data_IF_186125359664
#
_entry.id   IF_186125359664
#
_cell.length_a   1.000
_cell.length_b   1.000
_cell.length_c   1.000
_cell.angle_alpha   90.00
_cell.angle_beta   90.00
_cell.angle_gamma   90.00
#
_symmetry.space_group_name_H-M   'P 1'
#
loop_
_entity.id
_entity.type
_entity.pdbx_description
1 polymer ?
#
# COMPACT_ATOMS: atom_id res chain seq x y z
N UNK A 1 15.47 0.54 4.18
CA UNK A 1 15.29 0.56 2.98
C UNK A 1 13.73 1.18 2.46
N UNK A 2 14.11 1.45 1.33
CA UNK A 2 11.92 2.29 1.14
C UNK A 2 11.51 1.48 0.37
N UNK A 3 9.87 1.53 0.66
CA UNK A 3 9.34 0.47 0.24
C UNK A 3 7.64 1.35 -0.29
N UNK A 4 7.31 0.87 -1.75
CA UNK A 4 6.36 1.08 -2.51
C UNK A 4 5.20 0.23 -2.13
N UNK A 5 4.05 0.81 -1.25
CA UNK A 5 3.25 -0.34 -1.24
C UNK A 5 2.33 -0.07 -1.96
N UNK A 6 2.14 -1.55 -2.65
CA UNK A 6 0.78 -1.32 -3.58
C UNK A 6 -0.51 -1.22 -2.92
N UNK A 7 -1.26 -0.99 -3.74
CA UNK A 7 -3.18 -0.98 -3.40
C UNK A 7 -3.40 -2.53 -3.13
N UNK A 8 -2.97 -4.06 -3.90
CA UNK A 8 -3.27 -4.83 -3.27
C UNK A 8 -3.37 -5.73 -1.93
N UNK A 9 -2.22 -4.87 -1.17
CA UNK A 9 -1.48 -5.22 0.44
C UNK A 9 -2.82 -4.37 1.40
N UNK A 10 -2.72 -3.32 0.71
CA UNK A 10 -4.44 -2.74 1.32
C UNK A 10 -5.07 -3.13 1.34
N UNK A 11 -5.91 -3.77 0.20
CA UNK A 11 -7.55 -4.18 0.20
C UNK A 11 -7.43 -5.36 0.59
N UNK A 12 -6.57 -6.37 0.62
CA UNK A 12 -6.19 -7.55 1.67
C UNK A 12 -6.38 -7.48 3.35
N UNK A 13 -6.25 -6.47 3.40
CA UNK A 13 -6.84 -6.19 4.71
C UNK A 13 -7.71 -6.14 5.60
N UNK A 14 -8.38 -4.97 4.46
CA UNK A 14 -10.10 -4.70 4.32
C UNK A 14 -11.05 -6.08 5.15
N UNK A 15 -10.92 -6.72 3.88
CA UNK A 15 -12.28 -7.96 4.37
C UNK A 15 -11.22 -8.30 5.97
N UNK A 16 -12.08 -8.82 6.57
CA UNK A 16 -11.73 -9.79 8.31
C UNK A 16 -11.64 -11.11 7.67
N UNK A 17 -11.96 -11.17 6.76
CA UNK A 17 -11.90 -12.67 5.82
C UNK A 17 -11.07 -13.23 4.82
N UNK A 18 -10.73 -11.93 4.45
CA UNK A 18 -9.69 -12.72 3.68
C UNK A 18 -8.40 -13.76 3.77
N UNK A 19 -8.22 -14.73 2.98
CA UNK A 19 -7.44 -15.63 3.72
C UNK A 19 -5.75 -15.13 3.73
N UNK A 20 -5.28 -13.78 3.04
CA UNK A 20 -4.06 -13.27 3.05
C UNK A 20 -4.07 -11.88 3.98
N UNK A 21 -5.19 -11.83 4.96
CA UNK A 21 -5.18 -10.28 5.45
C UNK A 21 -3.85 -10.52 7.04
N UNK A 22 -3.81 -11.79 7.37
CA UNK A 22 -2.84 -11.70 8.17
C UNK A 22 -1.43 -11.80 7.63
N UNK A 23 -1.33 -12.40 6.56
CA UNK A 23 0.45 -12.26 6.01
C UNK A 23 0.69 -10.55 5.53
N UNK A 24 -0.64 -10.03 5.19
CA UNK A 24 -0.15 -8.68 4.63
C UNK A 24 0.08 -7.93 5.91
N UNK A 25 -1.15 -8.34 7.17
CA UNK A 25 -0.65 -7.49 8.23
C UNK A 25 0.22 -7.42 8.78
N UNK A 26 0.88 -8.96 8.86
CA UNK A 26 2.22 -9.41 9.24
C UNK A 26 3.41 -8.99 9.31
N UNK A 27 3.34 -8.96 7.37
CA UNK A 27 4.34 -7.90 6.69
C UNK A 27 5.22 -6.74 7.14
N UNK A 28 3.62 -6.31 6.63
CA UNK A 28 3.81 -4.51 7.12
C UNK A 28 4.30 -4.51 8.67
N UNK A 29 3.64 -4.93 9.14
CA UNK A 29 4.03 -4.75 10.74
C UNK A 29 5.70 -4.80 10.74
N UNK A 30 6.39 -5.87 10.08
CA UNK A 30 8.01 -6.42 10.09
C UNK A 30 8.29 -5.66 9.78
N UNK A 31 8.24 -4.68 8.85
CA UNK A 31 8.64 -3.32 8.19
C UNK A 31 9.04 -2.40 8.90
N UNK A 32 7.60 -2.18 9.16
CA UNK A 32 7.77 -0.97 10.27
C UNK A 32 8.69 -0.84 11.22
N UNK A 33 8.27 -2.20 12.02
CA UNK A 33 9.25 -2.76 13.38
C UNK A 33 11.08 -2.58 13.10
N UNK A 34 11.35 -2.93 11.61
CA UNK A 34 12.75 -3.11 11.36
C UNK A 34 13.11 -1.54 11.33
N UNK A 35 12.53 -0.22 11.00
CA UNK A 35 12.44 0.93 10.63
C UNK A 35 12.61 1.17 9.24
N UNK A 36 11.84 0.24 8.40
CA UNK A 36 11.86 0.64 7.00
C UNK A 36 10.46 1.53 6.68
N UNK A 37 10.75 2.50 5.88
CA UNK A 37 9.78 3.46 5.14
C UNK A 37 8.79 2.94 4.24
N UNK A 38 7.65 3.15 4.50
CA UNK A 38 6.94 2.43 3.35
C UNK A 38 6.17 3.89 3.19
N UNK A 39 5.79 3.53 1.98
CA UNK A 39 4.94 4.78 0.65
C UNK A 39 3.59 4.40 0.45
N UNK A 40 2.81 5.39 0.07
CA UNK A 40 1.91 5.57 -0.75
C UNK A 40 1.44 6.39 -1.59
N UNK A 41 1.17 6.28 -2.99
CA UNK A 41 0.77 7.63 -3.74
C UNK A 41 -0.63 8.11 -4.16
N UNK A 42 -0.78 8.90 -4.46
CA UNK A 42 -2.16 9.36 -4.76
C UNK A 42 -2.57 8.24 -5.40
N UNK A 43 -2.65 7.46 -6.45
CA UNK A 43 -3.00 6.78 -7.21
C UNK A 43 -3.38 5.47 -6.42
N UNK A 44 -2.36 4.96 -5.45
CA UNK A 44 -2.82 3.99 -4.75
C UNK A 44 -3.82 4.06 -3.91
N UNK A 45 -3.98 5.38 -3.21
CA UNK A 45 -5.27 5.98 -2.11
C UNK A 45 -6.37 5.54 -3.18
N UNK A 46 -6.45 6.50 -4.43
CA UNK A 46 -7.63 6.32 -4.93
C UNK A 46 -8.32 5.30 -5.74
N UNK A 47 -7.62 4.52 -6.22
CA UNK A 47 -7.89 2.93 -6.25
C UNK A 47 -8.68 2.17 -5.28
N UNK A 48 -7.57 2.71 -3.82
CA UNK A 48 -8.11 1.75 -2.59
C UNK A 48 -9.61 2.42 -2.28
N UNK A 49 -9.75 4.06 -2.65
CA UNK A 49 -11.30 4.46 -2.16
C UNK A 49 -12.10 3.78 -3.06
N UNK A 50 -11.98 3.59 -4.13
CA UNK A 50 -12.62 3.11 -5.38
C UNK A 50 -13.06 1.42 -5.40
N UNK A 51 -12.23 0.93 -4.93
CA UNK A 51 -12.52 -0.90 -4.27
C UNK A 51 -13.21 -0.61 -2.51
N UNK A 52 -13.15 -0.09 -1.96
CA UNK A 52 -13.85 0.40 -0.81
C UNK A 52 -15.47 0.53 -0.90
N UNK A 53 -15.46 1.68 -1.58
CA UNK A 53 -16.53 2.25 -1.81
C UNK A 53 -17.77 1.48 -2.66
N UNK A 54 -16.66 0.70 -3.51
CA UNK A 54 -17.76 -0.08 -4.63
C UNK A 54 -18.85 -0.61 -3.99
N UNK A 55 -19.96 -1.35 -3.95
CA UNK A 55 -20.99 -2.22 -4.21
C UNK A 55 -20.48 -3.00 -4.12
N UNK A 56 -21.16 -4.16 -3.08
CA UNK A 56 -20.52 -5.58 -3.09
C UNK A 56 -21.24 -6.19 -4.70
N UNK A 57 -22.47 -5.50 -4.81
CA UNK A 57 -22.60 -6.11 -6.11
C UNK A 57 -22.18 -5.85 -7.26
N UNK A 58 -21.12 -5.05 -7.20
CA UNK A 58 -19.85 -5.12 -8.24
C UNK A 58 -18.84 -5.31 -8.30
N UNK A 59 -18.08 -6.06 -9.26
CA UNK A 59 -17.26 -6.68 -9.41
C UNK A 59 -16.15 -6.17 -7.95
N UNK A 60 -15.85 -7.42 -7.29
CA UNK A 60 -14.52 -6.69 -6.23
C UNK A 60 -14.68 -5.81 -5.43
N UNK A 61 -16.01 -5.63 -5.01
CA UNK A 61 -16.52 -4.36 -4.42
C UNK A 61 -16.73 -4.42 -2.78
N UNK A 62 -15.77 -3.73 -1.99
CA UNK A 62 -16.59 -4.34 -0.68
C UNK A 62 -17.39 -3.09 0.29
N UNK A 63 -18.00 -2.28 -0.70
CA UNK A 63 -19.83 -1.54 -0.25
C UNK A 63 -19.43 -1.18 1.08
N UNK A 64 -17.88 -0.12 1.54
CA UNK A 64 -17.84 0.29 2.75
C UNK A 64 -18.59 1.74 1.87
N UNK A 65 -18.98 2.59 3.82
CA UNK A 65 -19.20 3.50 3.56
C UNK A 65 -18.36 4.62 3.22
N UNK A 66 -18.39 5.74 3.14
CA UNK A 66 -17.67 7.07 2.87
C UNK A 66 -16.92 7.27 4.17
N UNK A 67 -17.52 7.08 5.17
CA UNK A 67 -16.76 7.04 6.61
C UNK A 67 -15.97 6.36 6.81
N UNK A 68 -16.25 4.89 6.91
CA UNK A 68 -15.62 3.68 6.89
C UNK A 68 -13.82 3.79 6.66
N UNK A 69 -14.35 3.82 4.68
CA UNK A 69 -12.98 3.96 3.84
C UNK A 69 -12.25 5.16 4.61
N UNK A 70 -12.93 6.42 4.89
CA UNK A 70 -12.17 7.25 5.53
C UNK A 70 -11.44 7.46 6.34
N UNK A 71 -11.64 6.61 7.32
CA UNK A 71 -10.80 5.86 8.75
C UNK A 71 -10.10 4.70 8.02
N UNK A 72 -10.50 3.86 7.01
CA UNK A 72 -9.01 3.09 6.50
C UNK A 72 -8.07 3.99 5.50
N UNK A 73 -8.27 4.91 5.10
CA UNK A 73 -7.38 5.70 4.46
C UNK A 73 -6.52 6.33 5.46
N UNK A 74 -6.83 7.14 6.73
CA UNK A 74 -6.09 7.55 7.36
C UNK A 74 -5.14 6.78 8.55
N UNK A 75 -5.58 5.47 8.05
CA UNK A 75 -5.04 4.46 8.45
C UNK A 75 -3.18 4.37 7.48
N UNK A 76 -3.46 4.45 6.58
CA UNK A 76 -2.49 4.12 5.43
C UNK A 76 -1.54 5.67 5.56
N UNK A 77 -1.96 6.57 5.78
CA UNK A 77 -1.35 7.99 5.60
C UNK A 77 -0.71 8.16 7.58
N UNK A 78 -1.14 7.19 8.18
CA UNK A 78 -0.37 7.09 9.36
C UNK A 78 0.58 6.25 9.84
N UNK A 79 0.81 5.54 8.82
CA UNK A 79 1.38 4.13 8.86
C UNK A 79 2.50 4.50 7.32
N UNK A 80 2.39 5.37 6.60
CA UNK A 80 2.82 5.29 5.56
C UNK A 80 3.28 6.71 5.20
N UNK A 81 4.53 7.19 4.52
CA UNK A 81 4.41 8.63 3.95
C UNK A 81 4.07 8.52 2.50
N UNK A 82 3.76 9.91 2.14
CA UNK A 82 3.01 9.99 0.65
C UNK A 82 4.62 10.16 -0.22
N UNK A 83 4.22 9.75 -1.18
CA UNK A 83 5.22 9.75 -2.06
C UNK A 83 5.12 10.82 -3.46
N UNK A 84 4.69 12.36 -3.44
CA UNK A 84 4.62 12.82 -4.28
C UNK A 84 4.98 12.28 -5.50
N UNK A 85 3.74 12.56 -6.56
CA UNK A 85 4.27 12.37 -8.19
C UNK A 85 4.64 13.47 -8.48
N UNK A 86 5.97 13.82 -8.11
CA UNK A 86 6.84 14.91 -8.93
C UNK A 86 7.76 14.09 -9.71
N UNK A 87 8.73 14.77 -10.43
CA UNK A 87 9.69 14.53 -11.48
C UNK A 87 11.30 14.17 -10.44
N UNK A 88 11.04 15.01 -9.45
CA UNK A 88 12.39 14.55 -8.85
C UNK A 88 11.79 13.92 -7.43
N UNK A 89 10.97 13.70 -7.32
CA UNK A 89 10.58 12.67 -6.23
C UNK A 89 10.15 11.64 -7.12
N UNK A 90 10.13 11.47 -8.01
CA UNK A 90 10.55 10.03 -9.03
C UNK A 90 11.93 9.61 -9.30
N UNK A 91 12.56 10.86 -9.10
CA UNK A 91 14.11 10.72 -9.20
C UNK A 91 14.95 10.21 -8.10
N UNK A 92 14.18 10.94 -7.20
CA UNK A 92 14.38 9.86 -6.04
C UNK A 92 14.84 8.86 -5.97
N UNK A 93 13.14 8.37 -5.75
CA UNK A 93 13.13 6.90 -5.63
C UNK A 93 13.71 6.38 -6.75
N UNK A 94 13.98 6.22 -7.96
CA UNK A 94 14.63 5.59 -8.50
C UNK A 94 16.11 5.48 -8.10
N UNK A 95 16.76 6.06 -7.72
CA UNK A 95 18.01 7.05 -7.24
C UNK A 95 17.87 5.87 -6.28
N UNK A 96 16.90 5.75 -4.88
CA UNK A 96 17.19 4.68 -4.02
C UNK A 96 17.41 3.64 -4.33
N UNK A 97 16.06 3.02 -5.08
CA UNK A 97 15.59 1.94 -5.55
C UNK A 97 16.87 1.09 -6.73
N UNK A 98 17.21 1.67 -7.03
CA UNK A 98 18.53 0.98 -7.85
C UNK A 98 19.66 0.49 -7.05
N UNK A 99 19.99 1.21 -6.47
CA UNK A 99 20.43 0.30 -4.96
C UNK A 99 20.50 -0.67 -4.45
N UNK A 100 19.26 -0.72 -4.13
CA UNK A 100 18.97 -1.57 -3.12
C UNK A 100 17.39 -2.44 -3.49
N UNK A 101 17.04 -2.27 -4.87
CA UNK A 101 15.88 -2.87 -5.78
C UNK A 101 15.99 -4.17 -5.85
N UNK A 102 17.08 -4.83 -5.77
CA UNK A 102 16.79 -6.70 -6.06
C UNK A 102 16.42 -6.94 -4.90
N UNK A 103 17.19 -6.96 -4.02
CA UNK A 103 16.88 -7.50 -2.49
C UNK A 103 15.22 -6.86 -2.06
N UNK A 104 14.86 -5.71 -2.63
CA UNK A 104 13.57 -4.89 -2.24
C UNK A 104 12.25 -5.78 -2.42
N UNK A 105 12.56 -6.19 -3.57
CA UNK A 105 11.45 -6.43 -4.61
C UNK A 105 11.39 -8.20 -4.55
N UNK A 106 12.35 -8.97 -4.46
CA UNK A 106 12.72 -10.10 -4.17
C UNK A 106 12.25 -10.63 -2.42
N UNK A 107 12.01 -10.30 -1.84
CA UNK A 107 11.39 -10.58 -0.89
C UNK A 107 10.20 -10.41 -0.24
N UNK A 108 9.29 -9.83 -1.46
CA UNK A 108 8.34 -9.05 -0.26
C UNK A 108 7.14 -9.17 -2.10
N UNK A 109 6.52 -10.17 -1.70
CA UNK A 109 5.47 -10.47 -2.56
C UNK A 109 4.02 -9.62 -1.78
N UNK A 110 4.63 -9.52 -0.52
CA UNK A 110 3.10 -8.62 -0.08
C UNK A 110 2.91 -6.87 0.07
N UNK A 111 4.27 -6.72 -0.12
CA UNK A 111 4.67 -5.39 -0.51
C UNK A 111 5.15 -5.36 -1.88
N UNK A 112 4.87 -4.68 -2.85
CA UNK A 112 5.03 -4.36 -3.92
C UNK A 112 6.26 -3.20 -3.90
N UNK A 113 7.56 -3.23 -3.71
CA UNK A 113 8.45 -1.84 -3.85
C UNK A 113 8.61 -1.31 -5.32
N UNK A 114 7.61 -1.34 -6.21
CA UNK A 114 7.78 -1.07 -7.50
C UNK A 114 6.74 0.04 -7.52
N UNK A 115 7.42 0.47 -8.63
CA UNK A 115 6.92 1.96 -9.21
C UNK A 115 6.82 0.86 -10.55
N UNK A 116 6.04 0.31 -10.87
CA UNK A 116 6.06 -0.43 -11.79
C UNK A 116 5.61 0.42 -12.77
#
# INVERSE_FOLDING_TARGET
MPYLVDTNVFLRIVPKTDPDREAALTALRKLIENGETLYYTTQVLAEFWTVCTRPTTARGGYGLSPAKTERKARMIERYCQFLPETVAAHQEWRRLMVGHAVQGMQDRKQCHSLPS
#
